data_IF_427867380259
#
_entry.id   IF_427867380259
#
_cell.length_a   1.000
_cell.length_b   1.000
_cell.length_c   1.000
_cell.angle_alpha   90.00
_cell.angle_beta   90.00
_cell.angle_gamma   90.00
#
_symmetry.space_group_name_H-M   'P 1'
#
loop_
_entity.id
_entity.type
_entity.pdbx_description
1 polymer ?
#
# COMPACT_ATOMS: atom_id res chain seq x y z
N UNK A 1 -28.50 -24.88 35.80
CA UNK A 1 -29.05 -26.28 36.82
C UNK A 1 -28.17 -27.51 36.73
N UNK A 2 -27.25 -27.64 37.59
CA UNK A 2 -26.61 -28.84 37.46
C UNK A 2 -27.01 -30.07 37.86
N UNK A 3 -27.23 -30.98 36.95
CA UNK A 3 -28.67 -32.54 37.20
C UNK A 3 -27.84 -32.89 38.84
N UNK A 4 -28.64 -33.51 39.48
CA UNK A 4 -28.35 -33.99 41.48
C UNK A 4 -28.10 -35.60 40.71
N UNK A 5 -28.47 -35.73 39.31
CA UNK A 5 -28.34 -37.94 39.49
C UNK A 5 -27.04 -37.69 38.88
N UNK A 6 -26.10 -39.28 39.16
CA UNK A 6 -24.54 -39.43 38.66
C UNK A 6 -24.37 -39.26 37.80
N UNK A 7 -25.55 -39.92 36.64
CA UNK A 7 -25.36 -40.13 34.94
C UNK A 7 -25.67 -38.66 34.36
N UNK A 8 -25.94 -37.60 35.23
CA UNK A 8 -26.30 -36.33 34.58
C UNK A 8 -25.26 -35.58 34.90
N UNK A 9 -24.30 -35.74 35.86
CA UNK A 9 -22.98 -35.46 36.31
C UNK A 9 -21.98 -35.68 35.13
N UNK A 10 -21.97 -36.97 34.68
CA UNK A 10 -21.27 -38.04 33.78
C UNK A 10 -21.33 -37.34 32.39
N UNK A 11 -23.12 -36.87 32.11
CA UNK A 11 -23.30 -36.16 30.98
C UNK A 11 -22.76 -34.97 30.21
N UNK A 12 -22.79 -34.12 31.77
CA UNK A 12 -22.22 -33.07 31.99
C UNK A 12 -20.63 -32.90 31.50
N UNK A 13 -20.08 -33.79 32.48
CA UNK A 13 -18.62 -34.11 32.50
C UNK A 13 -18.57 -34.16 30.61
N UNK A 14 -18.69 -35.33 30.42
CA UNK A 14 -18.30 -35.55 28.95
C UNK A 14 -18.96 -34.51 27.58
N UNK A 15 -19.66 -33.99 28.17
CA UNK A 15 -20.26 -32.68 26.95
C UNK A 15 -19.11 -31.50 27.36
N UNK A 16 -18.76 -31.12 28.62
CA UNK A 16 -17.79 -30.07 28.21
C UNK A 16 -15.75 -30.71 28.08
N UNK A 17 -15.88 -31.80 28.54
CA UNK A 17 -14.86 -32.70 27.84
C UNK A 17 -14.52 -32.66 26.08
N UNK A 18 -15.82 -32.77 25.63
CA UNK A 18 -16.30 -32.99 24.17
C UNK A 18 -15.72 -31.19 23.33
N UNK A 19 -16.66 -30.60 24.14
CA UNK A 19 -16.37 -29.00 24.05
C UNK A 19 -14.79 -28.47 23.80
N UNK A 20 -14.10 -28.81 24.98
CA UNK A 20 -12.61 -28.72 25.19
C UNK A 20 -11.46 -29.44 24.09
N UNK A 21 -11.96 -30.69 23.71
CA UNK A 21 -12.14 -31.16 22.51
C UNK A 21 -12.14 -30.66 20.97
N UNK A 22 -12.97 -30.62 20.74
CA UNK A 22 -13.47 -29.34 19.77
C UNK A 22 -12.34 -28.15 19.35
N UNK A 23 -12.91 -27.34 20.31
CA UNK A 23 -12.29 -26.32 20.36
C UNK A 23 -10.50 -26.15 20.39
N UNK A 24 -9.57 -26.68 21.10
CA UNK A 24 -8.54 -27.52 20.59
C UNK A 24 -8.13 -28.04 19.14
N UNK A 25 -9.28 -29.01 18.47
CA UNK A 25 -8.84 -29.40 17.22
C UNK A 25 -8.69 -27.60 16.50
N UNK A 26 -9.99 -26.87 16.76
CA UNK A 26 -10.13 -25.60 15.58
C UNK A 26 -9.38 -25.10 15.99
N UNK A 27 -8.31 -24.63 16.73
CA UNK A 27 -7.07 -23.96 17.17
C UNK A 27 -5.95 -24.28 16.45
N UNK A 28 -5.61 -25.93 16.54
CA UNK A 28 -5.01 -26.88 15.77
C UNK A 28 -4.89 -26.90 14.20
N UNK A 29 -6.20 -26.64 13.54
CA UNK A 29 -6.26 -26.82 12.58
C UNK A 29 -6.30 -25.28 11.40
N UNK A 30 -6.73 -24.33 12.60
CA UNK A 30 -6.28 -22.53 11.92
C UNK A 30 -5.16 -22.53 12.03
N UNK A 31 -3.91 -23.27 13.37
CA UNK A 31 -2.96 -22.43 13.40
C UNK A 31 -1.74 -23.47 12.21
N UNK A 32 -1.99 -24.67 11.81
CA UNK A 32 -1.87 -25.27 10.86
C UNK A 32 -1.45 -24.95 9.50
N UNK A 33 -2.65 -23.80 9.10
CA UNK A 33 -3.08 -23.04 7.95
C UNK A 33 -1.79 -22.16 7.63
N UNK A 34 -1.35 -21.61 8.62
CA UNK A 34 -1.04 -20.52 8.41
C UNK A 34 1.10 -20.67 8.04
N UNK A 35 1.01 -20.69 6.52
CA UNK A 35 2.83 -21.30 6.29
C UNK A 35 3.77 -20.07 7.30
N UNK A 36 4.65 -20.92 7.81
CA UNK A 36 5.61 -20.37 8.58
C UNK A 36 6.59 -19.04 8.19
N UNK A 37 6.88 -18.02 8.84
CA UNK A 37 7.47 -17.34 8.08
C UNK A 37 8.87 -17.45 7.38
N UNK A 38 8.87 -17.21 6.34
CA UNK A 38 10.16 -18.20 5.23
C UNK A 38 11.11 -16.74 5.67
N UNK A 39 11.95 -17.05 5.99
CA UNK A 39 13.23 -16.39 6.16
C UNK A 39 14.26 -17.54 5.07
N UNK A 40 14.54 -16.27 4.51
CA UNK A 40 15.88 -17.16 3.54
C UNK A 40 17.20 -16.21 3.56
N UNK A 41 17.93 -16.64 4.64
CA UNK A 41 19.17 -15.57 5.20
C UNK A 41 20.29 -16.12 4.16
N UNK A 42 20.10 -17.25 3.15
CA UNK A 42 21.84 -17.72 2.38
C UNK A 42 21.30 -16.97 0.99
N UNK A 43 19.96 -15.98 0.41
CA UNK A 43 20.23 -15.54 -0.38
C UNK A 43 21.08 -14.47 -0.59
N UNK A 44 22.16 -14.38 -1.52
CA UNK A 44 23.11 -13.77 -1.51
C UNK A 44 22.22 -12.59 -2.64
N UNK A 45 22.24 -11.23 -2.23
CA UNK A 45 21.74 -9.98 -3.07
C UNK A 45 22.73 -9.72 -4.13
N UNK A 46 22.84 -9.92 -5.19
CA UNK A 46 23.83 -9.76 -6.09
C UNK A 46 23.47 -8.45 -6.26
N UNK A 47 24.51 -7.51 -6.07
CA UNK A 47 24.52 -6.12 -6.80
C UNK A 47 24.06 -5.63 -8.29
N UNK A 48 23.33 -5.96 -8.30
CA UNK A 48 23.15 -6.11 -10.46
C UNK A 48 23.80 -5.16 -11.04
N UNK A 49 25.04 -4.94 -11.45
CA UNK A 49 25.44 -3.94 -12.61
C UNK A 49 23.96 -3.14 -13.23
N UNK A 50 23.61 -2.13 -12.80
CA UNK A 50 22.24 -1.39 -13.34
C UNK A 50 23.35 -0.22 -14.28
N UNK A 51 23.10 -1.43 -15.60
CA UNK A 51 23.71 -0.74 -16.84
C UNK A 51 22.67 0.40 -16.78
N UNK A 52 22.68 1.32 -15.90
CA UNK A 52 21.55 2.32 -15.62
C UNK A 52 21.50 2.71 -17.23
N UNK A 53 19.84 2.83 -17.83
CA UNK A 53 19.54 3.20 -19.44
C UNK A 53 19.94 4.69 -19.68
N UNK A 54 20.98 4.91 -20.37
CA UNK A 54 21.17 6.21 -20.97
C UNK A 54 20.47 7.18 -20.34
N UNK A 55 20.51 8.05 -19.64
CA UNK A 55 19.05 8.96 -18.78
C UNK A 55 18.35 9.36 -20.27
N UNK A 56 17.24 9.44 -20.55
CA UNK A 56 16.46 9.77 -21.89
C UNK A 56 16.68 11.30 -21.26
N UNK A 57 17.09 11.89 -22.68
CA UNK A 57 17.30 13.72 -22.50
C UNK A 57 16.16 14.15 -21.69
N UNK A 58 16.21 14.92 -20.45
CA UNK A 58 15.40 15.23 -19.52
C UNK A 58 14.88 16.01 -20.78
N UNK A 59 13.67 16.08 -20.38
CA UNK A 59 12.69 17.37 -20.81
C UNK A 59 13.17 18.41 -19.54
N UNK A 60 13.31 20.06 -20.44
CA UNK A 60 13.77 21.06 -19.49
C UNK A 60 12.69 21.21 -18.42
N UNK A 61 11.70 20.56 -18.12
CA UNK A 61 10.58 20.50 -17.53
C UNK A 61 10.64 19.75 -16.26
N UNK A 62 10.61 20.16 -15.14
CA UNK A 62 10.14 19.08 -13.61
C UNK A 62 9.42 18.27 -13.62
N UNK A 63 10.05 17.31 -13.91
CA UNK A 63 9.36 15.48 -13.78
C UNK A 63 9.25 14.49 -12.55
N UNK A 64 8.61 14.11 -12.06
CA UNK A 64 8.57 12.89 -11.20
C UNK A 64 7.87 12.00 -11.84
N UNK A 65 8.22 10.74 -12.23
CA UNK A 65 7.31 9.93 -12.83
C UNK A 65 6.82 8.90 -12.51
N UNK A 66 7.50 8.50 -11.34
CA UNK A 66 7.28 7.56 -10.48
C UNK A 66 7.30 7.52 -8.59
N UNK A 67 6.38 6.63 -7.91
CA UNK A 67 6.69 6.97 -6.71
C UNK A 67 8.19 7.05 -6.08
N UNK A 68 8.33 7.83 -5.41
CA UNK A 68 10.33 7.52 -5.08
C UNK A 68 11.03 8.25 -6.10
N UNK A 69 10.34 9.05 -6.93
CA UNK A 69 11.17 10.44 -7.99
C UNK A 69 11.73 9.21 -8.86
N UNK A 70 12.59 8.41 -8.27
CA UNK A 70 13.45 7.32 -9.40
C UNK A 70 13.26 5.71 -9.16
N UNK A 71 13.94 4.51 -9.44
CA UNK A 71 13.72 3.39 -9.73
C UNK A 71 14.69 3.31 -8.34
N UNK A 72 15.54 4.19 -7.87
CA UNK A 72 16.17 3.91 -6.42
C UNK A 72 15.32 4.37 -5.14
N UNK A 73 13.85 4.77 -5.53
CA UNK A 73 12.77 5.19 -4.25
C UNK A 73 13.23 5.98 -3.66
N UNK A 74 14.51 6.79 -3.43
CA UNK A 74 14.77 7.58 -2.05
C UNK A 74 13.72 8.62 -1.89
N UNK A 75 12.89 8.82 -2.72
CA UNK A 75 12.31 10.68 -2.74
C UNK A 75 13.26 11.50 -2.81
N UNK A 76 13.97 11.54 -3.28
CA UNK A 76 15.10 12.87 -3.26
C UNK A 76 15.15 13.15 -4.85
N UNK A 77 14.98 14.92 -5.01
CA UNK A 77 15.23 15.40 -6.20
C UNK A 77 15.69 16.29 -6.26
N UNK A 78 16.69 16.21 -7.04
CA UNK A 78 18.62 16.61 -7.62
C UNK A 78 17.81 18.55 -7.44
N UNK A 79 17.88 19.22 -6.85
CA UNK A 79 17.85 20.83 -7.24
C UNK A 79 18.98 21.23 -6.51
N UNK A 80 19.26 21.96 -8.04
CA UNK A 80 20.70 23.14 -7.53
C UNK A 80 20.97 23.85 -6.44
N UNK A 81 19.26 24.48 -6.30
CA UNK A 81 19.44 25.10 -5.09
C UNK A 81 18.17 24.81 -4.17
N UNK A 82 18.32 24.94 -3.08
CA UNK A 82 17.07 24.79 -1.61
C UNK A 82 15.97 25.38 -1.72
N UNK A 83 14.91 25.19 -1.79
CA UNK A 83 13.57 25.72 -1.21
C UNK A 83 13.64 25.94 -0.42
N UNK A 84 13.71 27.83 -0.40
CA UNK A 84 13.14 28.11 0.91
C UNK A 84 11.72 28.41 1.52
N UNK A 85 11.08 28.97 2.53
CA UNK A 85 9.98 29.41 2.67
C UNK A 85 10.10 31.08 2.61
N UNK A 86 8.96 31.81 2.42
CA UNK A 86 7.66 31.13 2.48
C UNK A 86 7.68 30.59 1.48
N UNK A 87 6.50 29.65 1.48
CA UNK A 87 6.04 29.03 0.27
C UNK A 87 4.41 29.45 -0.02
N UNK A 88 3.80 29.74 -0.82
CA UNK A 88 2.71 30.42 -1.33
C UNK A 88 1.55 28.95 -2.11
N UNK A 89 0.63 28.72 -1.68
CA UNK A 89 -0.45 28.25 -2.26
C UNK A 89 -0.54 28.15 -3.63
N UNK A 90 -0.16 27.65 -4.39
CA UNK A 90 -0.62 27.82 -6.00
C UNK A 90 -2.07 27.70 -6.06
N UNK A 91 -2.74 26.25 -5.72
CA UNK A 91 -4.52 26.10 -6.05
C UNK A 91 -3.92 24.73 -5.17
N UNK A 92 -5.54 24.71 -4.87
CA UNK A 92 -5.83 22.86 -3.92
C UNK A 92 -6.75 22.37 -4.38
N UNK A 93 -7.13 20.93 -4.45
CA UNK A 93 -8.13 19.98 -5.19
C UNK A 93 -8.59 19.76 -3.64
N UNK A 94 -9.73 19.99 -3.56
CA UNK A 94 -10.73 19.11 -2.25
C UNK A 94 -10.98 17.52 -2.66
N UNK A 95 -10.85 17.01 -1.51
CA UNK A 95 -11.21 15.66 -1.96
C UNK A 95 -11.68 15.06 -0.55
N UNK A 96 -12.82 13.97 -0.89
CA UNK A 96 -13.20 12.90 0.35
C UNK A 96 -13.16 11.35 0.31
N UNK A 97 -11.83 11.04 0.07
CA UNK A 97 -11.32 9.62 -0.33
C UNK A 97 -9.83 9.73 0.27
N UNK A 98 -9.48 8.98 0.69
CA UNK A 98 -7.92 8.85 1.61
C UNK A 98 -7.02 8.99 0.25
N UNK A 99 -6.34 9.33 0.77
CA UNK A 99 -4.69 9.67 -0.49
C UNK A 99 -3.58 9.16 0.29
N UNK A 100 -3.14 8.01 -0.09
CA UNK A 100 -2.11 7.13 0.39
C UNK A 100 -0.46 7.28 -0.66
N UNK A 101 -1.21 7.11 -1.60
CA UNK A 101 -0.37 7.50 -2.83
C UNK A 101 0.37 8.65 -3.27
N UNK A 102 1.73 9.33 -3.15
CA UNK A 102 2.03 10.95 -4.06
C UNK A 102 1.81 10.54 -5.50
N UNK A 103 1.78 11.73 -6.09
CA UNK A 103 1.10 11.97 -6.97
C UNK A 103 2.42 11.94 -8.16
N UNK A 104 2.28 11.59 -9.40
CA UNK A 104 3.24 11.53 -10.81
C UNK A 104 3.31 12.71 -11.19
N UNK A 105 4.30 13.09 -11.91
CA UNK A 105 3.85 14.32 -12.40
C UNK A 105 5.35 14.12 -13.81
N UNK A 106 4.53 14.33 -14.81
CA UNK A 106 5.24 14.63 -16.27
C UNK A 106 4.49 16.08 -17.44
N UNK A 107 6.20 16.60 -17.59
CA UNK A 107 5.72 17.77 -18.96
C UNK A 107 4.74 18.85 -18.14
N UNK A 108 3.23 18.73 -18.74
CA UNK A 108 2.25 20.12 -18.10
C UNK A 108 1.53 19.49 -17.52
N UNK A 109 1.51 17.85 -17.04
CA UNK A 109 0.14 16.86 -16.31
C UNK A 109 0.86 16.28 -14.76
N UNK A 110 -0.29 16.30 -13.91
CA UNK A 110 -0.19 15.69 -12.67
C UNK A 110 -1.45 14.54 -12.49
N UNK A 111 -0.67 13.14 -12.38
CA UNK A 111 -1.59 12.33 -12.21
C UNK A 111 -1.56 12.33 -10.78
N UNK A 112 -3.06 11.75 -10.62
CA UNK A 112 -3.43 11.68 -9.13
C UNK A 112 -4.18 10.31 -9.00
N UNK A 113 -3.76 9.18 -8.46
CA UNK A 113 -4.24 8.09 -7.92
C UNK A 113 -5.31 7.80 -6.54
N UNK A 114 -6.54 7.87 -6.24
CA UNK A 114 -7.21 8.44 -4.66
C UNK A 114 -7.26 6.83 -4.73
N UNK A 115 -7.39 6.42 -3.12
CA UNK A 115 -7.47 5.32 -2.82
C UNK A 115 -8.61 4.42 -2.81
N UNK A 116 -9.74 5.07 -3.76
CA UNK A 116 -11.03 4.36 -4.28
C UNK A 116 -10.44 3.77 -6.10
N UNK A 117 -9.06 3.49 -6.32
CA UNK A 117 -8.96 3.78 -7.51
C UNK A 117 -9.50 4.53 -8.94
N UNK A 118 -9.57 5.78 -8.29
CA UNK A 118 -9.97 6.72 -9.11
C UNK A 118 -8.79 7.53 -9.61
N UNK A 119 -8.48 7.83 -10.69
CA UNK A 119 -7.41 8.21 -11.41
C UNK A 119 -7.75 10.05 -11.98
N UNK A 120 -7.05 10.80 -11.46
CA UNK A 120 -7.57 12.29 -12.46
C UNK A 120 -5.96 12.10 -12.89
N UNK A 121 -6.18 12.93 -14.55
CA UNK A 121 -5.45 13.72 -15.04
C UNK A 121 -5.94 15.35 -14.59
N UNK A 122 -4.36 16.04 -14.54
CA UNK A 122 -4.77 17.27 -13.82
C UNK A 122 -3.51 18.45 -14.51
N UNK A 123 -4.24 19.79 -15.20
CA UNK A 123 -2.82 20.84 -15.18
C UNK A 123 -2.09 21.67 -14.18
N UNK A 124 -0.66 20.74 -14.27
CA UNK A 124 0.25 20.86 -13.16
C UNK A 124 -0.08 22.43 -12.41
N UNK A 125 -0.63 23.01 -13.25
CA UNK A 125 -0.23 24.84 -13.33
C UNK A 125 -1.43 25.52 -12.18
N UNK A 126 -2.68 24.82 -12.46
CA UNK A 126 -3.97 25.55 -12.04
C UNK A 126 -4.71 24.59 -11.17
N UNK A 127 -4.16 22.74 -11.26
CA UNK A 127 -5.25 21.83 -10.34
C UNK A 127 -6.27 21.72 -11.72
N UNK A 128 -6.63 21.77 -12.71
CA UNK A 128 -7.82 21.84 -13.68
C UNK A 128 -7.64 20.51 -13.33
N UNK A 129 -8.93 19.55 -13.67
CA UNK A 129 -8.63 18.08 -14.13
C UNK A 129 -9.33 18.68 -15.59
N UNK A 130 -8.47 17.81 -16.15
CA UNK A 130 -8.87 17.42 -17.55
C UNK A 130 -9.92 16.05 -17.51
N UNK A 131 -9.36 15.16 -17.03
CA UNK A 131 -10.54 14.33 -17.46
C UNK A 131 -10.06 13.56 -15.72
N UNK A 132 -10.73 12.10 -16.04
CA UNK A 132 -10.91 10.98 -14.21
C UNK A 132 -11.21 10.03 -14.97
N UNK A 133 -10.49 8.83 -14.53
CA UNK A 133 -10.65 7.22 -14.79
C UNK A 133 -11.03 6.41 -13.83
N UNK A 134 -11.78 5.60 -13.41
CA UNK A 134 -11.80 4.49 -12.53
C UNK A 134 -11.03 3.27 -12.84
N UNK A 135 -10.22 2.74 -12.50
CA UNK A 135 -9.30 1.56 -12.71
C UNK A 135 -9.73 0.69 -12.39
N UNK A 136 -10.35 0.76 -10.73
CA UNK A 136 -10.74 -0.64 -10.02
C UNK A 136 -11.49 -0.49 -8.59
N UNK A 137 -10.96 -1.06 -7.89
CA UNK A 137 -11.74 -0.66 -6.49
C UNK A 137 -10.76 0.12 -5.64
N UNK A 138 -9.43 -0.74 -5.37
CA UNK A 138 -8.55 0.01 -4.37
C UNK A 138 -7.14 0.92 -4.67
N UNK A 139 -6.59 1.16 -5.03
CA UNK A 139 -4.98 1.65 -5.46
C UNK A 139 -4.46 0.98 -4.24
N UNK A 140 -2.96 0.49 -5.07
CA UNK A 140 -1.97 -0.10 -4.19
C UNK A 140 0.11 0.44 -4.31
N UNK A 141 -0.68 1.37 -5.24
CA UNK A 141 0.73 2.66 -5.73
C UNK A 141 0.12 3.99 -6.46
N UNK A 142 1.17 4.40 -6.77
CA UNK A 142 1.19 5.52 -7.54
C UNK A 142 0.65 4.97 -9.14
N UNK A 143 0.53 5.98 -9.84
CA UNK A 143 -0.48 5.14 -11.02
C UNK A 143 0.77 5.73 -12.30
#
# INVERSE_FOLDING_TARGET
>A
MIPRTRNGRVLVGLLAAAIVLAAGLAVFALSARNPSDVSNSDVAFQAENTNQPAAKAATAAFEWPVYGYDSARTHNFPVKKPFRPPFKVRWSLRGNVLLEFGPVAGDKSLYLLRNNAALYAMKRTTGTVYWKKKLGELAASSP
#
